data_IF_052789730327
#
_entry.id   IF_052789730327
#
_cell.length_a   1.000
_cell.length_b   1.000
_cell.length_c   1.000
_cell.angle_alpha   90.00
_cell.angle_beta   90.00
_cell.angle_gamma   90.00
#
_symmetry.space_group_name_H-M   'P 1'
#
loop_
_entity.id
_entity.type
_entity.pdbx_description
1 polymer ?
#
# COMPACT_ATOMS: atom_id res chain seq x y z
N UNK A 1 -38.49 49.77 -9.28
CA UNK A 1 -38.42 47.96 -8.26
C UNK A 1 -36.75 47.35 -9.06
N UNK A 2 -35.94 47.40 -8.29
CA UNK A 2 -35.16 47.13 -8.79
C UNK A 2 -34.93 45.98 -7.82
N UNK A 3 -34.77 44.81 -8.27
CA UNK A 3 -34.83 43.79 -7.98
C UNK A 3 -33.31 43.10 -7.65
N UNK A 4 -32.38 43.09 -6.37
CA UNK A 4 -31.36 42.78 -5.94
C UNK A 4 -30.99 41.41 -6.48
N UNK A 5 -30.03 41.11 -6.91
CA UNK A 5 -30.05 39.32 -7.25
C UNK A 5 -28.89 39.53 -5.76
N UNK A 6 -29.56 38.84 -4.88
CA UNK A 6 -29.07 38.09 -3.88
C UNK A 6 -27.92 37.31 -4.22
N UNK A 7 -26.55 37.14 -4.62
CA UNK A 7 -25.58 35.99 -4.38
C UNK A 7 -25.57 35.60 -3.59
N UNK A 8 -25.76 34.04 -3.54
CA UNK A 8 -25.20 33.08 -2.78
C UNK A 8 -23.60 32.89 -2.82
N UNK A 9 -23.22 33.19 -1.66
CA UNK A 9 -21.72 32.79 -1.63
C UNK A 9 -21.20 31.28 -0.37
N UNK A 10 -21.89 30.72 -1.07
CA UNK A 10 -21.66 29.42 -0.70
C UNK A 10 -21.74 28.20 -1.65
N UNK A 11 -21.08 28.17 -2.16
CA UNK A 11 -20.94 26.61 -3.26
C UNK A 11 -19.95 25.94 -2.15
N UNK A 12 -20.46 25.19 -1.34
CA UNK A 12 -19.73 24.21 -0.29
C UNK A 12 -18.75 23.54 -1.54
N UNK A 13 -17.55 23.92 -1.75
CA UNK A 13 -16.97 22.93 -2.61
C UNK A 13 -16.52 21.37 -1.65
N UNK A 14 -17.38 20.02 -2.24
CA UNK A 14 -17.04 18.90 -1.66
C UNK A 14 -15.04 18.97 -1.50
N UNK A 15 -14.29 19.41 -0.47
CA UNK A 15 -13.14 19.31 -0.50
C UNK A 15 -13.06 17.62 -0.30
N UNK A 16 -12.41 16.79 -1.28
CA UNK A 16 -11.57 16.35 -1.49
C UNK A 16 -10.40 15.48 -0.96
N UNK A 17 -10.17 14.49 -0.45
CA UNK A 17 -8.79 14.72 0.52
C UNK A 17 -7.09 14.79 -1.09
N UNK A 18 -7.69 14.67 -1.75
CA UNK A 18 -6.35 15.19 -3.05
C UNK A 18 -6.52 16.65 -3.02
N UNK A 19 -7.61 17.29 -2.92
CA UNK A 19 -7.98 19.02 -2.84
C UNK A 19 -6.99 20.02 -1.94
N UNK A 20 -5.36 18.88 -1.46
CA UNK A 20 -4.64 20.39 -0.90
C UNK A 20 -4.06 20.39 -1.73
N UNK A 21 -3.55 21.91 -1.71
CA UNK A 21 -2.19 22.41 -2.62
C UNK A 21 -0.77 22.25 -2.15
N UNK A 22 -0.45 21.85 -3.26
CA UNK A 22 1.08 20.89 -3.21
C UNK A 22 2.12 22.17 -2.08
N UNK A 23 1.89 23.47 -2.95
CA UNK A 23 2.35 24.91 -2.22
C UNK A 23 2.46 24.57 -0.66
N UNK A 24 1.79 24.40 -0.40
CA UNK A 24 1.34 24.71 1.46
C UNK A 24 1.10 23.65 2.03
N UNK A 25 1.25 22.36 1.78
CA UNK A 25 1.96 21.20 1.98
C UNK A 25 3.38 21.63 2.71
N UNK A 26 4.01 21.90 1.19
CA UNK A 26 5.68 22.28 1.35
C UNK A 26 6.09 23.28 2.30
N UNK A 27 4.79 24.51 2.57
CA UNK A 27 5.03 25.46 3.42
C UNK A 27 4.73 25.02 4.58
N UNK A 28 4.37 24.12 5.17
CA UNK A 28 3.85 23.70 6.78
C UNK A 28 5.13 22.25 6.91
N UNK A 29 5.51 21.66 6.19
CA UNK A 29 6.44 20.78 6.50
C UNK A 29 7.26 20.43 4.89
N UNK A 30 8.58 19.81 6.22
CA UNK A 30 9.71 19.85 5.27
C UNK A 30 9.92 18.12 5.41
N UNK A 31 10.18 17.63 4.29
CA UNK A 31 10.13 16.26 4.09
C UNK A 31 11.92 16.13 4.63
N UNK A 32 12.25 14.89 5.72
CA UNK A 32 13.59 14.57 6.24
C UNK A 32 13.95 13.31 5.05
N UNK A 33 14.67 13.13 4.63
CA UNK A 33 15.12 12.26 3.72
C UNK A 33 15.66 10.78 4.25
N UNK A 34 16.48 11.41 5.36
CA UNK A 34 17.02 10.06 6.19
C UNK A 34 16.28 9.30 6.70
N UNK A 35 15.28 10.11 7.83
CA UNK A 35 14.09 9.32 8.79
C UNK A 35 12.85 8.83 7.48
N UNK A 36 13.11 9.44 6.72
CA UNK A 36 12.01 9.40 6.03
C UNK A 36 10.22 9.90 6.76
N UNK A 37 10.30 11.05 7.37
CA UNK A 37 9.66 11.78 7.78
C UNK A 37 9.02 12.88 7.28
N UNK A 38 7.58 13.41 7.46
CA UNK A 38 7.65 15.28 7.46
C UNK A 38 7.63 15.45 9.02
N UNK A 39 8.53 16.77 9.34
CA UNK A 39 8.90 17.71 9.78
C UNK A 39 7.59 19.10 9.79
N UNK A 40 7.26 19.59 11.00
CA UNK A 40 6.33 20.18 10.87
C UNK A 40 7.26 21.75 11.26
N UNK A 41 7.52 22.42 9.92
CA UNK A 41 8.53 23.62 9.79
C UNK A 41 8.47 24.55 10.89
N UNK A 42 7.35 24.71 11.86
CA UNK A 42 6.97 25.95 12.87
C UNK A 42 7.07 25.24 14.13
N UNK A 43 7.14 24.24 14.10
CA UNK A 43 7.70 23.48 15.51
C UNK A 43 8.68 22.67 15.94
N UNK A 44 9.26 22.43 14.46
CA UNK A 44 10.53 21.66 14.41
C UNK A 44 10.63 19.91 14.69
N UNK A 45 8.99 19.26 14.97
CA UNK A 45 8.63 17.97 15.25
C UNK A 45 8.25 17.50 14.54
N UNK A 46 8.72 16.04 14.73
CA UNK A 46 7.59 15.48 13.59
C UNK A 46 6.63 15.07 13.46
N UNK A 47 5.89 15.16 12.45
CA UNK A 47 4.77 14.85 12.51
C UNK A 47 3.95 13.63 12.28
N UNK A 48 2.62 13.52 12.65
CA UNK A 48 1.81 11.92 12.49
C UNK A 48 2.52 11.76 13.42
N UNK A 49 2.24 10.28 13.72
CA UNK A 49 1.58 8.96 14.66
C UNK A 49 1.49 7.71 13.83
N UNK A 50 2.04 7.21 14.20
CA UNK A 50 1.73 5.41 14.24
C UNK A 50 0.65 5.22 15.03
N UNK A 51 -0.72 4.50 14.02
CA UNK A 51 -1.84 4.35 14.24
C UNK A 51 -1.70 2.81 14.26
N UNK A 52 -1.60 1.97 15.43
CA UNK A 52 -2.13 0.42 15.91
C UNK A 52 -3.65 0.32 15.20
N UNK A 53 -3.61 0.04 13.67
CA UNK A 53 -4.91 -0.78 13.35
C UNK A 53 -5.54 -1.91 14.15
N UNK A 54 -6.47 -2.32 14.52
CA UNK A 54 -6.72 -3.16 15.38
C UNK A 54 -6.75 -4.34 14.18
N UNK A 55 -7.25 -3.89 13.02
CA UNK A 55 -7.91 -4.99 12.04
C UNK A 55 -6.57 -5.85 11.47
N UNK A 56 -5.40 -5.04 11.08
CA UNK A 56 -4.38 -4.74 10.25
C UNK A 56 -3.24 -5.28 11.11
N UNK A 57 -2.84 -6.22 11.26
CA UNK A 57 -1.24 -6.35 12.09
C UNK A 57 -0.47 -5.51 11.57
N UNK A 58 -0.32 -4.77 10.40
CA UNK A 58 0.70 -3.94 9.82
C UNK A 58 0.40 -2.00 10.04
N UNK A 59 1.94 -1.46 10.87
CA UNK A 59 1.33 0.03 11.34
C UNK A 59 1.94 0.40 10.38
N UNK A 60 1.08 1.56 10.15
CA UNK A 60 1.57 2.88 9.72
C UNK A 60 1.27 4.35 10.05
N UNK A 61 2.18 5.14 9.63
CA UNK A 61 2.16 6.55 10.16
C UNK A 61 1.50 7.15 9.70
N UNK A 62 0.25 8.05 9.93
CA UNK A 62 -0.92 8.41 9.92
C UNK A 62 -0.60 10.19 9.74
N UNK A 63 -0.97 11.13 9.62
CA UNK A 63 -1.00 12.80 9.30
C UNK A 63 -2.08 13.29 9.18
N UNK A 64 -2.62 13.88 10.04
CA UNK A 64 -3.54 14.69 10.10
C UNK A 64 -3.65 16.02 9.71
N UNK A 65 -4.21 16.27 8.52
CA UNK A 65 -4.14 17.92 7.79
C UNK A 65 -5.41 17.96 6.91
N UNK A 66 -5.40 19.36 7.57
CA UNK A 66 -6.45 20.35 6.52
C UNK A 66 -7.75 19.42 6.62
N UNK A 67 -8.21 18.44 8.11
CA UNK A 67 -9.56 17.64 8.24
C UNK A 67 -9.42 16.73 7.41
N UNK A 68 -8.46 15.95 7.29
CA UNK A 68 -8.38 14.38 6.62
C UNK A 68 -7.61 13.55 7.81
N UNK A 69 -7.62 12.68 7.66
CA UNK A 69 -6.44 11.77 7.95
C UNK A 69 -5.81 11.00 6.50
N UNK A 70 -4.59 11.10 6.51
CA UNK A 70 -3.56 10.50 5.52
C UNK A 70 -2.56 9.03 5.86
N UNK A 71 -2.45 8.38 5.03
CA UNK A 71 -0.98 7.82 5.12
C UNK A 71 -0.05 8.52 4.39
N UNK A 72 1.17 8.40 5.71
CA UNK A 72 2.01 9.67 5.89
C UNK A 72 2.87 9.43 4.19
N UNK A 73 3.14 8.00 3.80
CA UNK A 73 3.76 8.01 2.87
C UNK A 73 3.05 8.56 1.51
N UNK A 74 1.86 8.57 1.63
CA UNK A 74 0.90 9.10 0.54
C UNK A 74 1.28 10.75 0.47
N UNK A 75 1.48 11.39 1.60
CA UNK A 75 1.77 13.06 1.75
C UNK A 75 3.16 12.79 1.31
N UNK A 76 4.22 12.26 1.66
CA UNK A 76 5.00 12.28 1.19
C UNK A 76 5.90 12.15 -0.31
N UNK A 77 4.70 10.98 -0.91
CA UNK A 77 5.15 10.88 -2.33
C UNK A 77 4.34 12.10 -2.80
N UNK A 78 3.48 12.63 -2.66
CA UNK A 78 2.51 13.91 -3.65
C UNK A 78 3.59 15.24 -3.07
N UNK A 79 3.73 15.47 -1.82
CA UNK A 79 5.68 16.38 -1.40
C UNK A 79 6.07 16.48 -2.49
N UNK A 80 6.94 14.94 -3.07
CA UNK A 80 7.86 14.78 -3.50
C UNK A 80 7.46 14.98 -5.03
N UNK A 81 6.92 14.33 -5.72
CA UNK A 81 6.12 14.42 -6.97
C UNK A 81 5.38 15.19 -7.50
N UNK A 82 4.53 15.87 -6.63
CA UNK A 82 3.36 16.62 -6.75
C UNK A 82 2.31 15.75 -7.63
N UNK A 83 2.17 14.38 -7.49
CA UNK A 83 0.72 13.95 -8.25
C UNK A 83 0.71 12.81 -6.76
N UNK A 84 -0.79 12.47 -6.66
CA UNK A 84 -1.32 11.32 -6.23
C UNK A 84 -0.88 10.24 -6.48
N UNK A 85 -0.09 8.86 -5.92
CA UNK A 85 0.28 7.93 -6.63
C UNK A 85 -1.40 6.95 -6.39
N UNK A 86 -1.50 6.06 -7.05
CA UNK A 86 -2.49 4.97 -7.44
C UNK A 86 -2.37 3.98 -6.37
N UNK A 87 -1.28 3.40 -6.19
CA UNK A 87 -0.54 2.44 -4.49
C UNK A 87 0.48 2.89 -4.68
N UNK A 88 0.86 2.60 -3.42
CA UNK A 88 2.26 2.77 -3.07
C UNK A 88 2.64 1.25 -2.59
N UNK A 89 4.08 0.84 -2.67
CA UNK A 89 4.85 -0.12 -1.76
C UNK A 89 5.97 0.01 -0.89
N UNK A 90 5.93 -0.94 0.28
CA UNK A 90 6.81 -0.44 0.58
C UNK A 90 7.95 -1.82 0.71
N UNK A 91 9.22 -1.49 -0.31
CA UNK A 91 9.87 -2.46 -0.54
C UNK A 91 10.03 -3.28 0.23
N UNK A 92 10.45 -2.98 1.98
CA UNK A 92 10.74 -3.94 2.56
C UNK A 92 10.06 -4.29 3.34
N UNK A 93 8.39 -4.35 2.94
CA UNK A 93 7.42 -4.52 3.64
C UNK A 93 6.91 -3.68 4.95
N UNK A 94 7.90 -3.01 5.62
CA UNK A 94 7.37 -2.11 6.98
C UNK A 94 7.10 -0.78 6.13
N UNK A 95 5.78 -0.83 6.50
CA UNK A 95 4.94 0.12 6.57
C UNK A 95 4.84 1.89 7.10
N UNK A 96 6.21 2.03 8.10
CA UNK A 96 6.89 2.72 9.07
C UNK A 96 7.46 3.93 8.57
N UNK A 97 8.66 2.77 7.42
CA UNK A 97 9.55 3.28 6.71
C UNK A 97 9.36 4.06 5.23
N UNK A 98 9.33 5.19 5.47
CA UNK A 98 8.68 5.98 4.23
C UNK A 98 9.67 7.17 3.91
N UNK A 99 10.97 6.41 4.01
CA UNK A 99 12.29 6.89 2.77
C UNK A 99 11.69 6.80 1.26
N UNK A 100 11.99 7.53 0.85
CA UNK A 100 11.80 7.22 -0.57
C UNK A 100 12.62 6.20 -1.93
N UNK A 101 13.34 5.54 -1.31
CA UNK A 101 14.14 4.80 -1.76
C UNK A 101 13.84 3.43 -1.32
N UNK A 102 12.70 3.48 0.19
CA UNK A 102 11.96 2.11 0.24
C UNK A 102 10.33 2.25 -0.28
N UNK A 103 10.10 3.23 -1.21
CA UNK A 103 8.97 3.67 -1.55
C UNK A 103 8.93 3.93 -3.32
N UNK A 104 7.51 2.99 -3.77
CA UNK A 104 7.56 2.54 -4.93
C UNK A 104 6.09 2.91 -5.81
N UNK A 105 5.47 3.51 -6.66
CA UNK A 105 4.27 3.50 -7.09
C UNK A 105 4.27 1.83 -8.03
N UNK A 106 3.37 1.77 -7.95
CA UNK A 106 2.58 -0.10 -8.41
C UNK A 106 1.29 0.31 -8.76
N UNK A 107 0.87 -0.68 -9.51
CA UNK A 107 -0.44 -0.94 -9.94
C UNK A 107 -0.78 -1.86 -8.67
N UNK A 108 -2.52 -2.18 -8.64
CA UNK A 108 -3.06 -3.24 -7.64
C UNK A 108 -2.07 -4.68 -7.76
N UNK A 109 -2.04 -5.02 -9.08
CA UNK A 109 -1.87 -6.22 -9.55
C UNK A 109 -0.68 -6.39 -9.33
N UNK A 110 0.64 -5.46 -9.27
CA UNK A 110 2.36 -5.26 -8.83
C UNK A 110 2.10 -5.56 -7.67
N UNK A 111 1.74 -4.70 -6.59
CA UNK A 111 1.12 -5.05 -5.47
C UNK A 111 0.95 -6.47 -4.54
N UNK A 112 -0.31 -6.96 -5.12
CA UNK A 112 -0.62 -8.01 -4.92
C UNK A 112 0.55 -9.33 -4.75
N UNK A 113 1.66 -9.24 -6.05
CA UNK A 113 2.55 -9.67 -6.48
C UNK A 113 4.00 -9.93 -5.29
N UNK A 114 3.82 -8.65 -4.77
CA UNK A 114 4.24 -8.62 -3.50
C UNK A 114 4.24 -8.99 -2.15
N UNK A 115 2.85 -9.90 -2.14
CA UNK A 115 2.46 -10.12 -0.72
C UNK A 115 3.49 -10.98 0.11
N UNK A 116 3.34 -10.37 1.55
CA UNK A 116 4.11 -11.50 2.34
C UNK A 116 3.09 -12.74 2.63
N UNK A 117 3.52 -14.13 3.24
CA UNK A 117 3.26 -15.16 3.63
C UNK A 117 2.22 -14.41 4.43
N UNK A 118 0.76 -15.25 4.71
CA UNK A 118 -0.26 -15.05 5.53
C UNK A 118 0.34 -16.00 7.12
N UNK A 119 0.14 -15.27 8.14
CA UNK A 119 0.33 -16.07 9.19
C UNK A 119 -0.41 -17.18 10.04
N UNK A 120 -1.83 -17.47 9.21
CA UNK A 120 -2.69 -18.77 9.11
C UNK A 120 -2.51 -19.69 7.88
N UNK A 121 -1.43 -19.05 6.81
CA UNK A 121 -0.79 -20.33 5.95
C UNK A 121 -0.85 -21.90 6.57
N UNK A 122 -1.67 -22.62 6.12
CA UNK A 122 -1.58 -24.02 6.91
C UNK A 122 0.06 -24.65 5.74
N UNK A 123 -0.26 -24.04 4.64
CA UNK A 123 0.76 -24.46 3.98
C UNK A 123 2.49 -24.20 4.01
N UNK A 124 2.35 -22.94 4.48
CA UNK A 124 3.36 -22.12 4.78
C UNK A 124 4.29 -21.42 3.36
N UNK A 125 3.49 -21.69 2.04
CA UNK A 125 3.45 -21.09 0.53
C UNK A 125 2.75 -20.33 0.15
N UNK A 126 2.76 -19.33 -0.10
CA UNK A 126 1.89 -18.27 -1.07
C UNK A 126 1.64 -19.10 -1.92
N UNK A 127 0.24 -19.51 -2.72
CA UNK A 127 -0.22 -19.59 -3.86
C UNK A 127 -0.66 -21.08 -3.60
N UNK A 128 -0.42 -21.83 -2.35
CA UNK A 128 -0.22 -23.40 -2.10
C UNK A 128 -0.98 -23.63 -0.69
N UNK A 129 -2.34 -24.41 -1.02
CA UNK A 129 -3.62 -24.26 -0.79
C UNK A 129 -3.91 -25.72 -0.04
N UNK A 130 -4.36 -26.12 1.26
CA UNK A 130 -4.88 -27.42 1.63
C UNK A 130 -6.25 -27.55 0.77
N UNK A 131 -7.04 -28.58 -0.12
CA UNK A 131 -8.24 -28.83 -0.14
C UNK A 131 -8.74 -30.33 0.39
N UNK A 132 -9.56 -30.15 1.81
CA UNK A 132 -9.79 -31.16 2.13
C UNK A 132 -10.86 -31.65 1.79
N UNK A 133 -11.68 -31.23 1.27
CA UNK A 133 -13.19 -31.69 0.80
C UNK A 133 -12.16 -32.95 -0.50
N UNK A 134 -10.92 -32.22 -1.49
CA UNK A 134 -10.57 -32.75 -2.44
C UNK A 134 -9.53 -33.74 -1.88
N UNK A 135 -8.83 -34.25 -0.78
CA UNK A 135 -7.28 -34.28 -0.40
C UNK A 135 -6.41 -33.81 -1.13
N UNK A 136 -5.96 -33.10 -1.79
CA UNK A 136 -5.13 -32.20 -2.90
C UNK A 136 -4.74 -30.97 -2.37
N UNK A 137 -3.44 -30.60 -2.72
CA UNK A 137 -2.94 -29.40 -2.83
C UNK A 137 -3.52 -28.69 -4.10
N UNK A 138 -4.06 -27.65 -4.16
CA UNK A 138 -4.43 -26.34 -4.95
C UNK A 138 -2.70 -25.15 -5.38
N UNK A 139 -2.61 -25.21 -6.29
CA UNK A 139 -1.56 -24.53 -6.79
C UNK A 139 -2.08 -23.05 -7.60
N UNK A 140 -2.49 -21.93 -7.19
CA UNK A 140 -2.68 -20.72 -7.65
C UNK A 140 -1.72 -19.85 -7.88
N UNK A 141 -1.18 -19.00 -8.66
CA UNK A 141 -0.61 -17.35 -8.57
C UNK A 141 -1.56 -16.43 -9.19
N UNK A 142 -1.37 -15.39 -9.27
CA UNK A 142 -1.66 -14.11 -9.88
C UNK A 142 -0.84 -13.12 -11.37
N UNK A 143 -1.69 -13.42 -12.13
CA UNK A 143 -1.33 -13.29 -13.38
C UNK A 143 -0.72 -12.28 -13.03
N UNK A 144 -0.35 -11.33 -14.81
CA UNK A 144 0.27 -9.80 -15.24
C UNK A 144 -0.97 -9.34 -14.88
N UNK A 145 -2.22 -9.49 -15.56
CA UNK A 145 -3.56 -8.87 -15.83
C UNK A 145 -4.42 -8.85 -14.65
N UNK A 146 -3.39 -9.32 -13.14
CA UNK A 146 -4.35 -8.82 -11.66
C UNK A 146 -5.08 -10.69 -11.68
N UNK A 147 -5.44 -11.21 -12.38
CA UNK A 147 -6.19 -12.45 -11.97
C UNK A 147 -5.70 -13.52 -11.86
N UNK A 148 -6.20 -14.58 -11.12
CA UNK A 148 -5.58 -15.54 -10.57
C UNK A 148 -5.86 -16.29 -11.78
N UNK A 149 -4.44 -17.20 -11.99
CA UNK A 149 -4.51 -18.50 -12.79
C UNK A 149 -4.44 -19.90 -11.49
N UNK A 150 -5.16 -21.01 -12.31
CA UNK A 150 -5.38 -21.96 -11.52
C UNK A 150 -3.83 -23.02 -12.07
N UNK A 151 -3.31 -23.44 -11.30
CA UNK A 151 -2.18 -24.49 -11.85
C UNK A 151 -2.18 -26.01 -11.92
N UNK A 152 -3.38 -25.90 -10.73
CA UNK A 152 -3.59 -27.34 -10.40
C UNK A 152 -3.92 -28.01 -9.77
N UNK A 153 -4.45 -29.37 -9.31
CA UNK A 153 -3.99 -29.66 -7.88
C UNK A 153 -3.20 -30.94 -7.75
N UNK A 154 -2.66 -31.07 -6.68
CA UNK A 154 -1.42 -32.01 -6.35
C UNK A 154 -1.48 -32.96 -5.17
N UNK A 155 -0.75 -34.16 -5.68
CA UNK A 155 -1.22 -34.88 -4.46
C UNK A 155 -0.36 -34.64 -3.60
N UNK A 156 1.02 -34.07 -3.60
CA UNK A 156 2.34 -33.71 -2.79
C UNK A 156 2.36 -32.12 -2.55
N UNK A 157 2.60 -31.50 -1.32
CA UNK A 157 2.95 -29.70 -1.21
C UNK A 157 3.87 -29.75 -2.15
N UNK A 158 4.80 -30.67 -2.58
CA UNK A 158 5.94 -30.21 -3.06
C UNK A 158 5.83 -30.02 -4.53
N UNK A 159 4.70 -30.69 -5.06
CA UNK A 159 4.83 -30.76 -6.72
C UNK A 159 3.81 -29.22 -6.21
N UNK A 160 3.14 -28.97 -5.70
CA UNK A 160 2.11 -27.63 -6.10
C UNK A 160 3.13 -26.46 -5.66
N UNK A 161 4.24 -27.07 -4.73
CA UNK A 161 5.38 -25.76 -4.85
C UNK A 161 5.88 -25.55 -5.85
N UNK A 162 6.56 -26.39 -6.74
CA UNK A 162 7.19 -26.49 -7.56
C UNK A 162 6.43 -25.95 -9.14
N UNK A 163 5.13 -25.98 -8.97
CA UNK A 163 3.86 -25.29 -10.06
C UNK A 163 3.95 -24.30 -9.58
N UNK A 164 3.97 -23.57 -8.25
CA UNK A 164 3.26 -21.92 -8.10
C UNK A 164 5.30 -21.18 -8.34
N UNK A 165 6.24 -21.68 -7.78
CA UNK A 165 7.60 -20.94 -8.37
C UNK A 165 7.89 -21.20 -10.01
N UNK A 166 7.50 -21.84 -10.36
CA UNK A 166 7.35 -21.96 -12.15
C UNK A 166 6.32 -20.52 -12.88
N UNK A 167 5.25 -20.85 -12.02
CA UNK A 167 3.94 -19.72 -12.26
C UNK A 167 4.30 -18.51 -12.21
N UNK A 168 5.27 -18.27 -10.91
CA UNK A 168 5.84 -17.05 -10.35
C UNK A 168 6.94 -16.56 -11.60
N UNK A 169 7.81 -17.19 -11.72
CA UNK A 169 8.78 -16.40 -12.70
C UNK A 169 8.08 -16.31 -14.29
N UNK A 170 6.99 -16.80 -14.94
CA UNK A 170 6.54 -16.33 -15.80
C UNK A 170 5.66 -14.53 -15.86
N UNK A 171 5.23 -14.59 -14.24
CA UNK A 171 3.94 -13.64 -14.01
C UNK A 171 4.80 -12.15 -13.15
N UNK A 172 5.77 -11.74 -12.96
CA UNK A 172 7.21 -11.05 -12.68
C UNK A 172 7.02 -10.88 -11.20
N UNK A 173 7.04 -11.99 -10.27
CA UNK A 173 6.33 -11.67 -8.96
C UNK A 173 8.02 -11.35 -8.34
N UNK A 174 7.87 -10.39 -7.28
CA UNK A 174 8.83 -9.39 -6.65
C UNK A 174 9.59 -10.31 -6.03
N UNK A 175 11.19 -10.12 -5.99
CA UNK A 175 11.60 -11.43 -5.08
C UNK A 175 11.15 -11.85 -3.70
N UNK A 176 10.88 -10.87 -3.16
CA UNK A 176 10.45 -10.79 -1.88
C UNK A 176 9.12 -11.35 -1.56
N UNK A 177 8.17 -12.13 -2.81
CA UNK A 177 6.92 -12.39 -2.68
C UNK A 177 7.12 -13.92 -1.98
N UNK A 178 6.00 -13.91 -0.49
CA UNK A 178 5.80 -14.77 0.12
C UNK A 178 7.02 -15.14 0.92
N UNK A 179 7.90 -14.35 1.42
CA UNK A 179 8.60 -14.45 2.42
C UNK A 179 8.44 -13.71 3.85
N UNK A 180 8.51 -14.05 4.80
CA UNK A 180 9.06 -13.85 6.15
C UNK A 180 9.56 -12.83 6.57
N UNK A 181 8.53 -11.51 5.93
CA UNK A 181 9.47 -10.34 6.48
C UNK A 181 9.39 -9.93 8.25
N UNK A 182 10.86 -9.43 8.67
CA UNK A 182 10.25 -9.05 10.06
C UNK A 182 9.40 -7.52 9.99
N UNK A 183 8.57 -7.35 10.88
CA UNK A 183 7.93 -6.53 11.36
C UNK A 183 8.80 -5.37 11.44
#
# INVERSE_FOLDING_TARGET
>A
STRRATLFPYTTLFRSKEDIGLLELRAKFLYDSESGHLINRKTGKMAGSILAQTRTKKPYRHLGYKGFEYREHRLIWFYVYGNWPAEIDHINGDGTDNRLINLREVTRSENMRNTKLRSDSTSGICGVTWLKDRSKWLARVVGIDGKRLYLGYYESKEQAEEAVLNGQKGNKYHHNHGMDRPL
#
